data_IF_853957734580
#
_entry.id   IF_853957734580
#
_cell.length_a   1.000
_cell.length_b   1.000
_cell.length_c   1.000
_cell.angle_alpha   90.00
_cell.angle_beta   90.00
_cell.angle_gamma   90.00
#
_symmetry.space_group_name_H-M   'P 1'
#
loop_
_entity.id
_entity.type
_entity.pdbx_description
1 polymer ?
#
# COMPACT_ATOMS: atom_id res chain seq x y z
N UNK A 1 -15.23 26.52 3.00
CA UNK A 1 -14.47 25.67 3.42
C UNK A 1 -15.01 24.08 3.66
N UNK A 2 -14.25 23.10 3.70
CA UNK A 2 -14.84 21.86 4.12
C UNK A 2 -15.28 21.96 5.62
N UNK A 3 -16.74 21.97 6.10
CA UNK A 3 -17.14 21.44 7.59
C UNK A 3 -17.05 20.59 8.30
N UNK A 4 -16.59 19.60 7.28
CA UNK A 4 -16.52 17.82 7.98
C UNK A 4 -15.42 16.96 7.37
N UNK A 5 -14.56 16.47 8.09
CA UNK A 5 -13.78 15.26 7.81
C UNK A 5 -14.67 13.93 7.59
N UNK A 6 -14.39 13.38 6.14
CA UNK A 6 -14.96 12.16 6.10
C UNK A 6 -13.67 10.69 6.44
N UNK A 7 -14.03 9.89 6.98
CA UNK A 7 -13.27 9.08 7.35
C UNK A 7 -14.19 7.72 6.99
N UNK A 8 -13.66 6.63 5.84
CA UNK A 8 -13.26 5.37 6.21
C UNK A 8 -12.36 4.51 6.42
N UNK A 9 -12.60 3.36 7.31
CA UNK A 9 -11.62 2.56 8.37
C UNK A 9 -11.66 1.42 8.08
N UNK A 10 -10.93 0.45 7.40
CA UNK A 10 -10.67 -1.00 8.10
C UNK A 10 -9.46 -1.72 7.64
N UNK A 11 -9.77 -2.87 8.03
CA UNK A 11 -8.25 -3.43 7.69
C UNK A 11 -8.13 -4.68 6.18
N UNK A 12 -6.62 -4.12 5.96
CA UNK A 12 -6.63 -4.84 4.55
C UNK A 12 -6.47 -6.27 4.49
N UNK A 13 -7.37 -7.59 4.10
CA UNK A 13 -7.07 -8.72 4.76
C UNK A 13 -5.98 -9.38 3.36
N UNK A 14 -5.64 -8.99 2.56
CA UNK A 14 -4.37 -9.62 2.26
C UNK A 14 -2.66 -9.25 3.23
N UNK A 15 -2.86 -7.87 3.74
CA UNK A 15 -1.32 -7.28 3.74
C UNK A 15 -1.55 -7.33 6.02
N UNK A 16 -3.12 -7.68 6.38
CA UNK A 16 -3.21 -7.11 7.67
C UNK A 16 -3.43 -5.85 8.31
N UNK A 17 -2.83 -5.31 7.44
CA UNK A 17 -2.85 -3.26 7.63
C UNK A 17 -4.24 -2.99 7.83
N UNK A 18 -3.89 -2.03 9.33
CA UNK A 18 -5.50 -1.16 9.02
C UNK A 18 -4.95 0.23 8.51
N UNK A 19 -5.88 0.46 7.73
CA UNK A 19 -6.33 1.25 6.95
C UNK A 19 -7.03 2.23 7.51
N UNK A 20 -6.56 3.90 7.43
CA UNK A 20 -7.83 4.91 8.24
C UNK A 20 -7.43 6.23 6.97
N UNK A 21 -8.35 6.32 6.32
CA UNK A 21 -8.52 7.28 4.91
C UNK A 21 -9.70 8.58 5.67
N UNK A 22 -8.66 10.02 5.56
CA UNK A 22 -9.55 10.77 6.23
C UNK A 22 -9.33 12.38 5.36
N UNK A 23 -10.66 13.06 4.53
CA UNK A 23 -10.18 13.43 3.97
C UNK A 23 -11.74 14.51 3.86
N UNK A 24 -11.22 15.58 3.08
CA UNK A 24 -12.49 16.57 2.98
C UNK A 24 -13.74 16.41 1.95
N UNK A 25 -13.04 14.91 1.38
CA UNK A 25 -14.48 14.77 0.04
C UNK A 25 -14.93 13.07 0.39
N UNK A 26 -15.93 12.82 0.75
CA UNK A 26 -16.36 11.71 1.24
C UNK A 26 -16.00 10.12 0.01
N UNK A 27 -15.81 10.90 -1.55
CA UNK A 27 -15.51 10.11 -2.82
C UNK A 27 -14.13 9.80 -2.20
N UNK A 28 -13.12 10.84 -2.32
CA UNK A 28 -11.73 10.89 -2.01
C UNK A 28 -11.48 9.83 -0.76
N UNK A 29 -12.25 9.66 0.40
CA UNK A 29 -12.00 9.00 1.26
C UNK A 29 -12.04 7.84 1.40
N UNK A 30 -13.59 7.45 0.58
CA UNK A 30 -13.96 6.06 0.15
C UNK A 30 -13.22 5.38 -0.81
N UNK A 31 -12.70 6.23 -1.82
CA UNK A 31 -11.96 5.65 -3.18
C UNK A 31 -10.22 5.56 -2.64
N UNK A 32 -9.62 6.44 -1.62
CA UNK A 32 -8.32 6.01 -1.22
C UNK A 32 -8.79 4.37 0.26
N UNK A 33 -9.70 4.84 0.68
CA UNK A 33 -9.62 3.36 1.50
C UNK A 33 -10.05 2.13 0.72
N UNK A 34 -10.64 1.81 -0.26
CA UNK A 34 -11.29 0.96 -1.34
C UNK A 34 -9.82 0.61 -2.11
N UNK A 35 -9.11 1.39 -2.67
CA UNK A 35 -7.98 0.52 -3.63
C UNK A 35 -7.18 0.24 -2.05
N UNK A 36 -6.81 0.52 -0.80
CA UNK A 36 -5.97 0.21 -0.45
C UNK A 36 -6.54 -1.04 0.92
N UNK A 37 -7.92 -1.24 0.95
CA UNK A 37 -8.53 -2.12 1.91
C UNK A 37 -8.40 -3.68 0.74
N UNK A 38 -8.66 -3.61 -0.48
CA UNK A 38 -8.47 -4.71 -1.65
C UNK A 38 -9.83 -4.16 -2.03
N UNK A 39 -10.68 -3.55 -2.06
CA UNK A 39 -11.85 -3.44 -3.30
C UNK A 39 -12.86 -4.57 -2.68
N UNK A 40 -13.51 -4.16 -1.31
CA UNK A 40 -13.85 -5.11 -1.06
C UNK A 40 -15.57 -3.72 -0.01
N UNK A 41 -16.04 -2.83 -0.47
CA UNK A 41 -16.79 -2.10 0.30
C UNK A 41 -17.47 -2.44 1.95
N UNK A 42 -17.92 -4.15 1.84
CA UNK A 42 -18.06 -4.55 3.29
C UNK A 42 -17.46 -4.47 4.29
N UNK A 43 -16.18 -4.45 3.67
CA UNK A 43 -14.86 -3.85 5.19
C UNK A 43 -14.60 -3.18 5.80
N UNK A 44 -15.18 -1.95 5.21
CA UNK A 44 -14.77 -0.79 5.20
C UNK A 44 -15.89 0.26 6.50
N UNK A 45 -15.92 0.55 7.26
CA UNK A 45 -16.75 1.40 8.37
C UNK A 45 -16.36 2.90 7.95
N UNK A 46 -17.65 3.85 7.83
CA UNK A 46 -17.57 5.11 7.48
C UNK A 46 -18.37 5.47 8.53
N UNK A 47 -17.13 7.44 8.90
CA UNK A 47 -17.90 8.21 9.93
C UNK A 47 -17.92 9.91 8.88
N UNK A 48 -18.73 10.91 9.40
CA UNK A 48 -18.53 12.25 9.04
C UNK A 48 -18.25 12.56 10.55
N UNK A 49 -17.40 13.65 10.98
CA UNK A 49 -16.83 14.25 11.92
C UNK A 49 -16.94 15.79 11.35
N UNK A 50 -18.11 15.82 12.18
CA UNK A 50 -18.99 17.91 11.52
C UNK A 50 -17.97 18.22 12.53
N UNK A 51 -17.39 19.86 11.70
CA UNK A 51 -16.69 20.81 12.52
C UNK A 51 -17.47 21.78 13.15
N UNK A 52 -17.40 22.69 14.02
CA UNK A 52 -18.31 24.03 14.40
C UNK A 52 -17.90 24.73 13.34
N UNK A 53 -18.61 25.58 12.98
CA UNK A 53 -18.96 27.03 12.71
C UNK A 53 -17.70 27.55 12.20
N UNK A 54 -17.43 27.81 13.57
CA UNK A 54 -15.92 28.48 13.23
C UNK A 54 -15.27 27.63 14.51
N UNK A 55 -13.81 26.96 13.82
CA UNK A 55 -12.73 26.49 14.45
C UNK A 55 -11.11 26.91 13.50
N UNK A 56 -10.32 26.00 14.43
CA UNK A 56 -8.82 26.12 14.06
C UNK A 56 -8.61 24.98 13.95
N UNK A 57 -6.95 24.79 13.72
CA UNK A 57 -6.52 23.91 13.93
C UNK A 57 -6.55 22.73 14.83
N UNK A 58 -6.20 23.41 16.11
CA UNK A 58 -6.49 22.52 17.14
C UNK A 58 -7.58 22.07 17.36
N UNK A 59 -9.25 22.52 17.06
CA UNK A 59 -9.99 21.86 17.34
C UNK A 59 -9.96 20.56 16.06
N UNK A 60 -9.80 20.89 14.94
CA UNK A 60 -9.49 19.66 13.70
C UNK A 60 -9.05 18.86 14.70
N UNK A 61 -7.65 18.84 14.99
CA UNK A 61 -6.88 17.79 15.40
C UNK A 61 -7.71 17.18 16.92
N UNK A 62 -8.53 17.70 17.50
CA UNK A 62 -9.06 17.02 18.70
C UNK A 62 -9.92 16.51 18.50
N UNK A 63 -10.61 16.91 17.23
CA UNK A 63 -12.15 15.94 16.82
C UNK A 63 -11.35 15.09 16.40
N UNK A 64 -10.38 15.00 15.45
CA UNK A 64 -9.66 13.82 15.15
C UNK A 64 -9.35 12.43 15.98
N UNK A 65 -8.05 13.14 16.60
CA UNK A 65 -8.08 12.46 17.86
C UNK A 65 -9.36 11.61 18.59
N UNK A 66 -10.24 12.48 19.20
CA UNK A 66 -11.33 12.10 19.78
C UNK A 66 -11.97 10.57 19.18
N UNK A 67 -12.16 11.10 17.66
CA UNK A 67 -12.56 9.70 16.55
C UNK A 67 -11.56 8.47 16.10
N UNK A 68 -10.46 8.99 15.90
CA UNK A 68 -9.41 7.82 16.26
C UNK A 68 -9.34 6.67 17.50
N UNK A 69 -9.63 7.61 18.73
CA UNK A 69 -10.18 6.80 20.26
C UNK A 69 -10.97 5.83 20.10
N UNK A 70 -11.83 5.92 19.17
CA UNK A 70 -12.89 4.79 19.21
C UNK A 70 -12.39 3.80 17.77
N UNK A 71 -11.29 4.26 16.81
CA UNK A 71 -10.65 3.54 15.69
C UNK A 71 -9.70 2.56 16.74
N UNK A 72 -8.73 3.19 17.47
CA UNK A 72 -7.76 2.38 18.28
C UNK A 72 -8.68 1.39 19.27
N UNK A 73 -9.99 1.55 19.87
CA UNK A 73 -10.92 0.39 20.18
C UNK A 73 -10.75 -0.76 20.01
N UNK A 74 -11.05 -0.63 18.10
CA UNK A 74 -11.78 -1.72 17.16
C UNK A 74 -10.27 -2.38 16.75
N UNK A 75 -8.95 -1.23 16.72
CA UNK A 75 -7.70 -2.27 16.18
C UNK A 75 -7.18 -3.17 17.73
N UNK A 76 -7.42 -2.28 18.62
CA UNK A 76 -6.76 -3.46 19.72
C UNK A 76 -7.95 -4.80 20.24
N UNK A 77 -8.95 -4.67 19.68
CA UNK A 77 -9.72 -5.50 19.57
C UNK A 77 -9.28 -6.68 19.02
N UNK A 78 -9.22 -6.65 17.68
CA UNK A 78 -8.98 -7.18 16.69
C UNK A 78 -7.56 -7.44 16.58
N UNK A 79 -6.75 -6.90 17.12
CA UNK A 79 -5.35 -7.35 17.55
C UNK A 79 -5.14 -8.52 18.52
N UNK A 80 -5.95 -8.30 19.41
CA UNK A 80 -6.14 -9.50 20.36
C UNK A 80 -6.05 -10.97 19.34
N UNK A 81 -7.08 -10.72 18.51
CA UNK A 81 -7.17 -12.20 17.94
C UNK A 81 -6.17 -12.40 17.04
N UNK A 82 -5.27 -11.71 16.52
CA UNK A 82 -4.45 -11.80 15.48
C UNK A 82 -3.04 -11.64 16.22
N UNK A 83 -1.93 -12.92 15.90
CA UNK A 83 -0.84 -12.78 16.66
C UNK A 83 0.47 -12.25 16.35
N UNK A 84 -0.31 -10.58 16.05
CA UNK A 84 0.94 -9.78 15.78
C UNK A 84 0.12 -8.23 15.71
N UNK A 85 0.81 -6.90 16.13
CA UNK A 85 0.53 -5.82 15.92
C UNK A 85 0.96 -5.35 14.13
N UNK A 86 -0.39 -5.11 13.61
CA UNK A 86 -0.56 -4.67 12.26
C UNK A 86 0.30 -3.28 12.24
N UNK A 87 0.69 -2.51 10.93
CA UNK A 87 0.79 -1.24 10.60
C UNK A 87 -0.31 -0.88 10.13
N UNK A 88 -0.56 0.53 11.13
CA UNK A 88 -1.51 1.51 9.93
C UNK A 88 -0.75 1.88 9.05
N UNK A 89 -1.93 2.70 7.94
CA UNK A 89 -1.31 3.19 6.89
C UNK A 89 -2.88 4.57 7.01
N UNK A 90 -2.43 5.63 7.41
CA UNK A 90 -3.12 7.15 7.54
C UNK A 90 -3.37 7.44 6.29
N UNK A 91 -4.09 8.11 5.81
CA UNK A 91 -4.04 8.59 4.22
C UNK A 91 -5.48 9.93 4.66
N UNK A 92 -4.21 11.38 3.96
CA UNK A 92 -5.54 12.20 3.98
C UNK A 92 -5.03 13.71 3.45
N UNK A 93 -6.07 13.98 3.39
CA UNK A 93 -5.61 16.07 2.55
C UNK A 93 -4.44 16.86 3.47
N UNK A 94 -3.64 17.19 2.73
CA UNK A 94 -2.04 17.64 3.24
C UNK A 94 -2.68 19.16 4.06
N UNK A 95 -3.48 19.82 3.69
CA UNK A 95 -4.63 20.63 4.62
C UNK A 95 -5.58 20.15 4.83
N UNK A 96 -6.02 19.32 5.26
CA UNK A 96 -7.30 18.55 6.45
C UNK A 96 -7.71 19.51 7.12
N UNK A 97 -8.90 20.15 6.75
CA UNK A 97 -10.14 20.86 7.33
C UNK A 97 -9.21 22.24 7.52
N UNK A 98 -8.23 22.75 7.19
CA UNK A 98 -7.48 24.42 7.36
C UNK A 98 -8.48 25.42 6.90
N UNK A 99 -8.12 26.43 7.29
CA UNK A 99 -9.16 27.37 6.97
C UNK A 99 -8.68 27.87 5.80
N UNK A 100 -7.37 28.11 5.69
CA UNK A 100 -6.34 28.54 4.67
C UNK A 100 -6.38 27.51 3.59
N UNK A 101 -6.34 27.65 2.71
CA UNK A 101 -6.09 26.39 1.67
C UNK A 101 -4.88 25.67 1.33
N UNK A 102 -4.16 26.75 1.46
CA UNK A 102 -2.55 26.85 1.49
C UNK A 102 -1.99 26.39 2.86
N UNK A 103 -2.56 26.05 3.40
CA UNK A 103 -1.76 25.52 5.12
C UNK A 103 -1.56 24.21 4.88
N UNK A 104 -0.89 23.81 6.03
CA UNK A 104 -0.63 22.46 5.99
C UNK A 104 -0.82 22.50 7.43
N UNK A 105 -2.16 20.98 7.78
CA UNK A 105 -2.14 20.94 9.00
C UNK A 105 -1.33 20.22 9.49
N UNK A 106 -0.40 21.47 11.12
CA UNK A 106 0.42 20.94 11.43
C UNK A 106 0.61 19.56 12.01
N UNK A 107 -0.55 19.13 12.23
CA UNK A 107 -1.08 17.67 13.13
C UNK A 107 -0.74 16.28 12.35
N UNK A 108 -0.47 16.75 11.07
CA UNK A 108 0.26 15.45 10.25
C UNK A 108 1.84 15.58 10.01
N UNK A 109 2.27 16.94 10.61
CA UNK A 109 3.72 16.99 10.51
C UNK A 109 4.60 17.04 11.96
N UNK A 110 3.63 17.07 13.00
CA UNK A 110 4.37 16.93 14.61
C UNK A 110 4.42 15.61 15.05
N UNK A 111 4.65 14.43 14.29
CA UNK A 111 4.23 13.16 14.88
C UNK A 111 2.78 13.07 15.93
N UNK A 112 1.73 13.87 15.76
CA UNK A 112 1.02 13.48 16.79
C UNK A 112 -0.10 12.29 16.35
N UNK A 113 0.07 12.00 15.00
CA UNK A 113 -0.35 10.59 14.19
C UNK A 113 0.23 9.10 14.87
N UNK A 114 1.18 9.08 14.69
CA UNK A 114 2.96 8.37 14.78
C UNK A 114 2.43 7.71 16.59
N UNK A 115 2.44 9.15 17.56
CA UNK A 115 2.50 9.49 19.16
C UNK A 115 0.98 8.56 19.27
N UNK A 116 -0.37 8.77 18.54
CA UNK A 116 -1.41 8.49 19.33
C UNK A 116 -1.58 7.01 18.94
N UNK A 117 -0.58 6.00 18.22
CA UNK A 117 -0.91 4.87 17.98
C UNK A 117 0.90 4.32 18.26
N UNK A 118 1.06 4.55 19.42
CA UNK A 118 2.91 4.21 19.72
C UNK A 118 3.21 3.03 19.48
N UNK A 119 2.17 2.10 19.41
CA UNK A 119 2.18 0.61 19.37
C UNK A 119 2.52 0.10 18.14
N UNK A 120 1.98 0.69 17.15
CA UNK A 120 1.89 0.24 15.31
C UNK A 120 3.09 0.94 14.72
N UNK A 121 3.13 0.94 13.67
CA UNK A 121 4.15 1.14 12.59
C UNK A 121 3.21 2.16 12.26
N UNK A 122 3.06 3.56 11.92
CA UNK A 122 2.06 3.84 11.45
C UNK A 122 3.02 4.82 9.94
N UNK A 123 2.45 4.64 8.97
CA UNK A 123 2.63 5.28 7.65
C UNK A 123 1.68 6.41 7.36
N UNK A 124 2.11 7.20 7.17
CA UNK A 124 0.94 8.75 6.53
C UNK A 124 1.67 8.37 4.81
N UNK A 125 -0.04 9.04 4.42
CA UNK A 125 0.09 9.08 2.86
C UNK A 125 -0.65 10.57 2.87
N UNK A 126 0.33 11.43 2.65
CA UNK A 126 -0.76 12.99 2.75
C UNK A 126 -0.49 13.09 0.77
N UNK A 127 -1.94 13.80 0.65
CA UNK A 127 -1.60 14.11 -0.99
C UNK A 127 -2.59 15.33 -0.91
N UNK A 128 -2.31 16.07 -2.12
CA UNK A 128 -3.11 17.31 -2.20
C UNK A 128 -3.48 17.03 -4.59
N UNK A 129 -3.78 17.91 -4.74
CA UNK A 129 -4.23 18.46 -6.46
C UNK A 129 -3.62 19.10 -6.79
N UNK A 130 -2.68 19.62 -5.89
CA UNK A 130 -1.91 21.35 -6.47
C UNK A 130 -0.62 21.01 -6.34
N UNK A 131 0.43 20.52 -7.40
CA UNK A 131 2.06 19.98 -7.51
C UNK A 131 2.71 21.05 -6.54
N UNK A 132 3.18 22.44 -6.89
CA UNK A 132 3.44 23.70 -6.07
C UNK A 132 3.32 23.13 -4.60
N UNK A 133 2.23 23.05 -4.41
CA UNK A 133 1.07 22.85 -2.95
C UNK A 133 2.40 21.58 -2.04
N UNK A 134 2.59 20.11 -2.49
CA UNK A 134 3.06 18.92 -2.78
C UNK A 134 4.37 19.34 -2.33
N UNK A 135 5.41 20.10 -3.39
CA UNK A 135 6.72 19.82 -3.45
C UNK A 135 6.74 21.26 -2.10
N UNK A 136 6.07 21.99 -1.72
CA UNK A 136 6.11 22.88 -0.25
C UNK A 136 6.23 22.07 0.70
N UNK A 137 5.44 21.10 0.84
CA UNK A 137 4.90 20.09 1.69
C UNK A 137 6.40 19.30 1.95
N UNK A 138 7.57 18.86 0.73
CA UNK A 138 8.49 18.03 0.83
C UNK A 138 9.27 18.92 1.55
N UNK A 139 10.11 19.65 0.66
CA UNK A 139 10.74 20.95 1.74
C UNK A 139 10.44 20.97 2.61
N UNK A 140 9.05 20.99 3.11
CA UNK A 140 8.92 20.98 4.92
C UNK A 140 9.32 19.64 5.27
N UNK A 141 9.03 18.85 4.76
CA UNK A 141 9.11 17.05 5.28
C UNK A 141 10.86 17.03 5.36
N UNK A 142 11.66 17.56 4.60
CA UNK A 142 12.82 17.52 4.50
C UNK A 142 13.85 18.14 5.35
N UNK A 143 13.21 19.45 5.85
CA UNK A 143 13.96 20.43 7.01
C UNK A 143 13.82 19.53 8.29
N UNK A 144 12.40 18.47 8.55
CA UNK A 144 11.89 17.92 9.93
C UNK A 144 12.48 16.89 10.11
N UNK A 145 13.05 15.96 8.96
CA UNK A 145 13.57 14.90 8.72
C UNK A 145 12.55 13.42 9.49
N UNK A 146 11.03 13.88 8.59
CA UNK A 146 10.37 13.14 9.12
C UNK A 146 10.49 11.99 7.70
N UNK A 147 10.06 11.06 8.48
CA UNK A 147 10.12 9.09 8.16
C UNK A 147 8.70 8.97 7.96
N UNK A 148 8.22 7.63 7.35
CA UNK A 148 7.46 6.66 7.46
C UNK A 148 6.08 7.86 6.67
N UNK A 149 6.64 8.54 5.86
CA UNK A 149 5.34 9.25 5.02
C UNK A 149 5.73 8.88 3.49
N UNK A 150 4.63 9.59 2.71
CA UNK A 150 4.60 9.51 1.37
C UNK A 150 3.85 10.54 1.23
N UNK A 151 4.05 12.04 0.76
CA UNK A 151 4.12 13.29 0.04
C UNK A 151 3.45 12.54 -1.53
N UNK A 152 2.25 13.27 -1.86
CA UNK A 152 2.18 13.06 -3.28
C UNK A 152 1.09 13.70 -3.78
N UNK A 153 0.97 14.38 -5.19
CA UNK A 153 -0.44 13.94 -6.16
C UNK A 153 -1.14 13.14 -5.99
N UNK A 154 -2.49 13.98 -5.66
CA UNK A 154 -3.88 12.54 -5.64
C UNK A 154 -3.55 11.75 -7.80
N UNK A 155 -4.22 11.15 -7.05
CA UNK A 155 -4.45 10.39 -8.63
C UNK A 155 -5.25 10.58 -9.97
N UNK A 156 -5.83 12.01 -9.64
CA UNK A 156 -6.60 12.60 -10.53
C UNK A 156 -5.42 13.49 -11.48
N UNK A 157 -4.38 13.84 -10.84
CA UNK A 157 -3.77 14.37 -11.28
C UNK A 157 -2.48 13.91 -12.64
N UNK A 158 -3.00 14.50 -13.35
CA UNK A 158 -2.38 14.19 -15.10
C UNK A 158 -0.97 14.45 -15.07
N UNK A 159 -1.00 16.00 -15.07
CA UNK A 159 0.39 16.88 -15.30
C UNK A 159 0.80 17.06 -14.56
N UNK A 160 1.86 17.40 -14.42
CA UNK A 160 3.19 17.13 -13.34
C UNK A 160 2.87 16.38 -11.98
N UNK A 161 2.53 14.76 -11.98
CA UNK A 161 2.33 14.59 -10.65
C UNK A 161 3.63 14.59 -9.87
N UNK A 162 3.56 14.30 -8.58
CA UNK A 162 4.70 14.50 -7.69
C UNK A 162 4.64 13.66 -6.79
N UNK A 163 5.74 12.98 -6.05
CA UNK A 163 5.56 11.60 -5.65
C UNK A 163 6.57 11.35 -5.09
N UNK A 164 6.84 11.63 -3.43
CA UNK A 164 8.25 11.29 -2.72
C UNK A 164 7.88 10.17 -1.44
N UNK A 165 9.05 9.36 -1.26
CA UNK A 165 8.58 8.38 0.36
C UNK A 165 9.51 8.59 0.61
N UNK A 166 9.75 8.59 1.64
CA UNK A 166 10.04 8.91 3.62
C UNK A 166 10.17 7.03 3.94
N UNK A 167 10.79 6.35 4.15
CA UNK A 167 11.22 5.23 4.11
C UNK A 167 11.76 5.11 5.81
N UNK A 168 11.20 4.29 6.95
CA UNK A 168 11.72 4.37 7.93
C UNK A 168 13.29 3.92 7.56
N UNK A 169 14.59 4.43 8.76
CA UNK A 169 15.79 4.55 8.87
C UNK A 169 15.95 2.65 9.35
N UNK A 170 16.41 1.91 9.10
CA UNK A 170 16.43 0.76 9.72
C UNK A 170 16.82 1.07 10.97
N UNK A 171 15.83 0.41 11.80
CA UNK A 171 16.32 0.02 12.98
C UNK A 171 17.61 -0.57 13.76
N UNK A 172 18.79 0.23 13.43
CA UNK A 172 20.31 -0.65 13.42
C UNK A 172 20.50 -0.05 14.64
N UNK A 173 20.77 -0.86 15.84
CA UNK A 173 21.32 -0.82 17.07
C UNK A 173 21.84 0.60 17.27
N UNK A 174 21.75 0.31 19.11
CA UNK A 174 22.29 0.95 20.03
C UNK A 174 24.01 0.47 19.85
N UNK A 175 24.87 1.03 19.05
CA UNK A 175 26.07 1.10 19.43
C UNK A 175 26.82 2.68 19.35
N UNK A 176 27.00 3.16 20.40
CA UNK A 176 27.86 2.91 21.51
C UNK A 176 29.12 2.18 20.01
N UNK A 177 30.37 3.45 20.02
CA UNK A 177 31.31 3.13 19.64
C UNK A 177 31.63 3.24 17.60
N UNK A 178 32.52 4.38 17.90
CA UNK A 178 33.82 4.05 17.05
C UNK A 178 33.02 5.02 15.36
N UNK A 179 33.68 6.17 15.08
CA UNK A 179 33.73 6.86 14.20
C UNK A 179 34.15 6.00 12.59
N UNK A 180 33.71 6.60 11.24
CA UNK A 180 34.26 6.67 10.43
C UNK A 180 33.42 4.78 9.50
N UNK A 181 32.68 5.59 8.24
CA UNK A 181 33.02 4.66 6.98
C UNK A 181 32.26 5.32 5.68
N UNK A 182 32.27 6.05 5.27
CA UNK A 182 31.71 6.09 3.70
C UNK A 182 31.37 5.00 3.15
N UNK A 183 30.11 4.63 2.64
CA UNK A 183 30.04 4.32 1.56
C UNK A 183 29.11 3.91 0.62
N UNK A 184 29.43 4.79 -0.52
CA UNK A 184 28.72 5.59 -1.70
C UNK A 184 28.82 4.05 -2.21
N UNK A 185 27.02 3.73 -2.54
CA UNK A 185 27.18 2.18 -3.51
C UNK A 185 27.12 2.84 -5.10
N UNK A 186 28.36 2.57 -5.71
CA UNK A 186 27.93 2.83 -6.99
C UNK A 186 27.53 1.70 -7.54
N UNK A 187 26.23 1.93 -8.26
CA UNK A 187 25.42 0.98 -9.55
C UNK A 187 26.36 1.17 -10.62
N UNK A 188 27.14 0.91 -10.98
CA UNK A 188 27.50 1.03 -12.15
C UNK A 188 27.35 -0.37 -13.08
N UNK A 189 26.33 -0.17 -14.06
CA UNK A 189 25.82 -1.10 -14.20
C UNK A 189 26.83 -1.68 -15.67
N UNK A 190 27.45 -2.66 -15.83
CA UNK A 190 28.07 -3.44 -16.94
C UNK A 190 27.45 -3.28 -18.45
N UNK A 191 28.23 -2.86 -18.93
CA UNK A 191 27.31 -2.63 -20.69
C UNK A 191 27.08 -4.48 -21.52
N UNK A 192 25.90 -4.33 -22.16
CA UNK A 192 26.05 -5.62 -22.41
C UNK A 192 26.59 -6.30 -23.39
N UNK A 193 27.35 -7.51 -23.00
CA UNK A 193 28.32 -8.69 -23.46
C UNK A 193 27.19 -8.90 -25.20
N UNK A 194 27.61 -8.36 -26.36
CA UNK A 194 27.36 -8.42 -27.34
C UNK A 194 27.45 -10.07 -28.05
N UNK A 195 28.06 -10.64 -27.45
CA UNK A 195 29.52 -11.84 -28.35
C UNK A 195 28.24 -13.14 -28.18
N UNK A 196 26.63 -13.04 -27.91
CA UNK A 196 26.16 -14.57 -28.03
C UNK A 196 24.58 -14.55 -28.70
N UNK A 197 24.86 -13.48 -29.91
CA UNK A 197 23.19 -13.34 -30.78
C UNK A 197 23.91 -13.69 -32.67
N UNK A 198 24.84 -14.61 -32.95
CA UNK A 198 24.70 -14.87 -33.91
C UNK A 198 24.29 -16.27 -34.67
N UNK A 199 22.85 -16.74 -34.09
CA UNK A 199 23.11 -18.09 -34.90
C UNK A 199 22.12 -17.95 -35.81
N UNK A 200 22.50 -18.32 -36.99
CA UNK A 200 22.21 -18.46 -38.60
C UNK A 200 20.35 -18.28 -38.80
N UNK A 201 20.22 -17.39 -39.71
CA UNK A 201 18.35 -17.30 -39.99
C UNK A 201 18.10 -18.71 -40.38
N UNK A 202 17.58 -19.41 -39.40
CA UNK A 202 16.35 -20.18 -39.80
C UNK A 202 15.24 -19.74 -40.39
N UNK A 203 14.37 -20.03 -41.94
CA UNK A 203 13.39 -19.83 -42.11
C UNK A 203 12.16 -20.73 -41.84
N UNK A 204 11.65 -20.29 -41.06
CA UNK A 204 10.57 -20.78 -40.32
C UNK A 204 9.52 -20.94 -41.43
N UNK A 205 8.78 -22.39 -42.18
CA UNK A 205 7.45 -22.21 -43.12
C UNK A 205 6.34 -22.93 -42.21
N UNK A 206 5.62 -22.41 -41.68
CA UNK A 206 4.69 -22.65 -41.01
C UNK A 206 3.97 -22.88 -39.89
N UNK A 207 3.30 -22.37 -39.33
CA UNK A 207 2.59 -22.63 -37.78
C UNK A 207 3.07 -23.54 -37.32
N UNK A 208 2.71 -24.90 -37.75
CA UNK A 208 2.80 -26.14 -37.30
C UNK A 208 4.03 -26.53 -36.53
N UNK A 209 5.10 -26.18 -36.70
CA UNK A 209 6.86 -26.50 -36.18
C UNK A 209 6.82 -25.26 -35.15
N UNK A 210 6.27 -24.51 -34.67
CA UNK A 210 6.35 -23.55 -33.59
C UNK A 210 5.73 -23.86 -32.28
N UNK A 211 4.62 -24.61 -32.50
CA UNK A 211 4.21 -24.92 -31.01
C UNK A 211 4.85 -26.06 -30.56
N UNK A 212 6.29 -26.86 -31.61
CA UNK A 212 6.86 -28.21 -31.34
C UNK A 212 8.54 -27.75 -30.62
N UNK A 213 8.54 -26.36 -30.94
CA UNK A 213 9.55 -25.69 -30.22
C UNK A 213 9.32 -25.48 -28.58
N UNK A 214 8.15 -24.87 -28.29
CA UNK A 214 7.87 -24.64 -27.08
C UNK A 214 7.33 -25.61 -26.12
N UNK A 215 7.59 -26.73 -26.40
CA UNK A 215 7.04 -28.18 -25.60
C UNK A 215 8.53 -28.41 -25.20
N UNK A 216 9.51 -27.87 -25.55
CA UNK A 216 11.07 -28.32 -24.89
C UNK A 216 11.65 -27.14 -24.04
N UNK A 217 10.77 -26.55 -23.21
CA UNK A 217 11.28 -25.63 -22.35
C UNK A 217 10.75 -26.33 -20.95
N UNK A 218 10.53 -27.24 -20.57
CA UNK A 218 10.02 -27.91 -19.28
C UNK A 218 11.02 -29.00 -19.12
N UNK A 219 12.25 -29.03 -18.64
CA UNK A 219 12.68 -30.43 -18.79
C UNK A 219 13.19 -30.00 -16.97
N UNK A 220 12.38 -30.55 -15.96
CA UNK A 220 12.30 -30.94 -15.11
C UNK A 220 13.50 -31.96 -15.12
N UNK A 221 14.24 -32.30 -13.73
CA UNK A 221 15.03 -33.64 -14.20
C UNK A 221 14.69 -34.46 -13.13
N UNK A 222 13.99 -36.00 -13.99
CA UNK A 222 13.55 -36.76 -13.36
C UNK A 222 14.66 -37.27 -12.41
N UNK A 223 13.95 -37.62 -10.95
CA UNK A 223 15.11 -38.46 -10.12
C UNK A 223 14.26 -39.90 -10.08
N UNK A 224 15.56 -40.66 -10.53
CA UNK A 224 15.28 -42.23 -10.61
C UNK A 224 15.08 -42.93 -9.55
N UNK A 225 13.74 -43.74 -10.04
CA UNK A 225 13.11 -44.97 -8.75
C UNK A 225 13.91 -46.06 -9.37
N UNK A 226 14.69 -46.48 -7.92
CA UNK A 226 14.68 -47.95 -8.03
C UNK A 226 13.47 -48.85 -6.92
N UNK A 227 12.88 -49.17 -7.84
CA UNK A 227 12.41 -50.55 -7.99
C UNK A 227 11.17 -51.15 -7.00
N UNK A 228 10.28 -51.50 -8.02
CA UNK A 228 9.46 -53.04 -7.32
C UNK A 228 8.38 -52.79 -6.53
N UNK A 229 7.38 -52.91 -6.50
CA UNK A 229 6.93 -54.35 -7.06
C UNK A 229 5.17 -54.11 -7.16
N UNK A 230 4.44 -54.56 -8.23
CA UNK A 230 2.97 -55.20 -8.61
C UNK A 230 2.07 -54.54 -7.90
N UNK A 231 0.36 -54.55 -8.51
CA UNK A 231 -0.05 -55.16 -8.66
C UNK A 231 -2.06 -54.07 -8.74
N UNK A 232 -2.95 -54.18 -9.85
CA UNK A 232 -3.96 -54.11 -9.97
C UNK A 232 -4.69 -53.13 -9.92
N UNK A 233 -5.75 -52.77 -11.16
CA UNK A 233 -6.78 -52.91 -11.41
C UNK A 233 -7.80 -51.97 -10.25
N UNK A 234 -8.89 -50.91 -10.97
CA UNK A 234 -9.69 -50.27 -10.96
C UNK A 234 -10.10 -49.52 -11.80
N UNK A 235 -11.12 -49.19 -12.94
CA UNK A 235 -11.67 -48.67 -14.00
C UNK A 235 -12.54 -47.20 -13.80
N UNK A 236 -12.58 -46.05 -14.76
CA UNK A 236 -13.03 -44.54 -14.75
C UNK A 236 -14.29 -44.12 -14.87
N UNK A 237 -14.96 -43.08 -14.03
CA UNK A 237 -16.04 -42.04 -14.32
C UNK A 237 -16.23 -41.90 -12.95
N UNK A 238 -16.72 -41.21 -12.50
CA UNK A 238 -17.73 -39.73 -13.47
C UNK A 238 -17.53 -38.54 -13.05
N UNK A 239 -18.33 -37.56 -14.07
CA UNK A 239 -18.53 -36.36 -14.38
C UNK A 239 -19.08 -35.57 -13.17
N UNK A 240 -18.91 -34.14 -13.00
CA UNK A 240 -19.81 -33.77 -11.77
C UNK A 240 -21.43 -33.17 -12.37
N UNK A 241 -22.25 -33.15 -11.54
CA UNK A 241 -23.73 -33.04 -11.20
C UNK A 241 -24.01 -31.28 -12.17
N UNK A 242 -24.92 -31.41 -12.73
CA UNK A 242 -25.80 -30.41 -13.49
C UNK A 242 -26.48 -29.56 -12.83
N UNK A 243 -26.54 -28.33 -13.14
CA UNK A 243 -27.29 -27.06 -12.57
C UNK A 243 -29.13 -27.12 -12.53
N UNK A 244 -29.82 -26.75 -11.94
CA UNK A 244 -31.03 -26.93 -11.70
C UNK A 244 -31.67 -25.97 -12.83
N UNK A 245 -32.72 -26.17 -13.01
CA UNK A 245 -33.84 -25.65 -13.70
C UNK A 245 -34.73 -24.90 -13.26
N UNK A 246 -34.79 -23.66 -14.04
CA UNK A 246 -35.49 -22.32 -13.90
C UNK A 246 -37.40 -22.98 -14.25
N UNK A 247 -38.16 -22.69 -13.26
CA UNK A 247 -39.53 -22.82 -13.80
C UNK A 247 -40.07 -21.24 -13.83
N UNK A 248 -40.66 -21.13 -15.57
CA UNK A 248 -41.35 -20.07 -15.59
C UNK A 248 -42.74 -20.22 -15.21
#
# INVERSE_FOLDING_TARGET
MANAMHIYYGRNAKTGEFIISCYHETTQALSNAFQLVGRDKKLLTYKKIELPETYDNSTVKIKLLEYLSVIKTEIERRDAQTSGKGKIIFSADLNLCCVHKTDLAPFLFDKTINHFFPEHEVHLILESNDSPFVLNAIKKADTMNLQNLTLKTKNSVRDAPVFKVYKQAPANKHSDWDEDDETEIDISVPPPNMKGLASKKQLIRTPKEVAKSLTTLGIFPKVEEHGRATGKDVPPMSSPPSSPEIKG
#
